data_IF_080982593981
#
_entry.id   IF_080982593981
#
_cell.length_a   1.000
_cell.length_b   1.000
_cell.length_c   1.000
_cell.angle_alpha   90.00
_cell.angle_beta   90.00
_cell.angle_gamma   90.00
#
_symmetry.space_group_name_H-M   'P 1'
#
loop_
_entity.id
_entity.type
_entity.pdbx_description
1 polymer ?
#
# COMPACT_ATOMS: atom_id res chain seq x y z
N UNK A 1 9.86 0.08 -13.64
CA UNK A 1 10.43 -0.35 -12.16
C UNK A 1 9.34 0.11 -11.61
N UNK A 2 8.17 -0.61 -11.26
CA UNK A 2 6.71 -0.25 -11.04
C UNK A 2 6.39 -0.31 -9.48
N UNK A 3 7.56 -0.38 -8.98
CA UNK A 3 7.27 -0.59 -7.42
C UNK A 3 7.74 0.42 -6.58
N UNK A 4 7.95 1.93 -6.97
CA UNK A 4 8.41 3.01 -6.24
C UNK A 4 7.02 3.46 -5.60
N UNK A 5 7.17 4.01 -4.06
CA UNK A 5 6.32 5.01 -3.64
C UNK A 5 6.90 5.93 -2.67
N UNK A 6 5.45 6.93 -3.13
CA UNK A 6 5.84 8.16 -2.93
C UNK A 6 4.93 8.37 -1.52
N UNK A 7 5.24 9.41 -0.80
CA UNK A 7 4.77 9.86 0.03
C UNK A 7 3.66 11.05 -0.63
N UNK A 8 2.53 11.09 0.23
CA UNK A 8 1.90 12.33 0.15
C UNK A 8 2.57 13.52 -0.81
N UNK A 9 3.51 14.20 -0.04
CA UNK A 9 4.61 15.26 -0.32
C UNK A 9 5.10 14.88 -1.14
N UNK A 10 5.87 13.88 -1.45
CA UNK A 10 6.60 13.21 -2.44
C UNK A 10 5.70 13.15 -4.07
N UNK A 11 4.10 12.88 -4.22
CA UNK A 11 3.48 12.50 -5.21
C UNK A 11 2.74 13.91 -5.38
N UNK A 12 2.96 15.07 -4.33
CA UNK A 12 2.63 16.57 -4.70
C UNK A 12 3.72 17.45 -5.53
N UNK A 13 4.56 16.72 -5.56
CA UNK A 13 5.94 16.88 -6.15
C UNK A 13 6.18 16.69 -7.61
N UNK A 14 5.95 15.49 -7.52
CA UNK A 14 5.34 14.94 -8.92
C UNK A 14 4.58 15.20 -10.05
N UNK A 15 3.50 15.73 -8.99
CA UNK A 15 2.37 16.54 -10.14
C UNK A 15 3.00 17.83 -10.20
N UNK A 16 3.37 18.50 -9.46
CA UNK A 16 3.87 19.75 -9.58
C UNK A 16 5.47 19.50 -10.86
N UNK A 17 6.09 19.06 -11.03
CA UNK A 17 7.03 18.53 -11.59
C UNK A 17 6.61 17.98 -13.20
N UNK A 18 5.61 17.78 -13.22
CA UNK A 18 4.94 17.53 -14.45
C UNK A 18 4.31 18.48 -14.95
N UNK A 19 3.65 19.45 -14.72
CA UNK A 19 3.26 20.88 -15.05
C UNK A 19 4.24 21.26 -15.15
N UNK A 20 5.61 21.84 -14.40
CA UNK A 20 6.71 22.49 -14.91
C UNK A 20 7.34 21.99 -16.73
N UNK A 21 6.82 20.18 -16.54
CA UNK A 21 7.65 19.99 -17.70
C UNK A 21 6.59 20.18 -18.62
N UNK A 22 5.62 20.80 -19.04
CA UNK A 22 4.49 20.95 -19.79
C UNK A 22 3.07 20.42 -20.04
N UNK A 23 2.87 19.00 -18.49
CA UNK A 23 1.86 18.25 -18.84
C UNK A 23 0.77 19.27 -17.75
N UNK A 24 -0.22 19.72 -18.74
CA UNK A 24 -1.44 20.63 -17.72
C UNK A 24 -2.00 19.87 -16.92
N UNK A 25 -2.20 20.24 -15.79
CA UNK A 25 -2.93 20.12 -14.58
C UNK A 25 -4.16 19.56 -14.81
N UNK A 26 -4.72 20.45 -15.67
CA UNK A 26 -5.97 19.76 -16.01
C UNK A 26 -6.41 18.72 -16.60
N UNK A 27 -5.01 18.54 -17.36
CA UNK A 27 -4.93 16.99 -18.44
C UNK A 27 -4.95 15.72 -17.54
N UNK A 28 -4.05 15.78 -16.30
CA UNK A 28 -3.76 15.03 -15.53
C UNK A 28 -5.03 14.68 -14.47
N UNK A 29 -5.74 15.43 -14.01
CA UNK A 29 -7.18 15.17 -13.47
C UNK A 29 -8.37 14.28 -14.73
N UNK A 30 -8.22 14.72 -15.88
CA UNK A 30 -8.35 14.43 -16.93
C UNK A 30 -8.57 12.55 -17.45
N UNK A 31 -7.25 12.70 -16.96
CA UNK A 31 -6.80 11.00 -17.23
C UNK A 31 -6.84 10.44 -15.48
N UNK A 32 -6.97 11.03 -14.75
CA UNK A 32 -6.91 10.42 -13.44
C UNK A 32 -8.75 10.24 -13.45
N UNK A 33 -9.62 10.92 -13.62
CA UNK A 33 -10.82 10.66 -13.50
C UNK A 33 -11.25 9.61 -14.67
N UNK A 34 -10.68 9.61 -16.14
CA UNK A 34 -10.58 8.51 -17.00
C UNK A 34 -10.42 7.25 -16.63
N UNK A 35 -9.18 6.92 -15.67
CA UNK A 35 -8.83 5.82 -15.25
C UNK A 35 -9.83 5.31 -14.19
N UNK A 36 -10.20 5.84 -13.26
CA UNK A 36 -11.37 5.34 -12.28
C UNK A 36 -12.43 4.90 -12.84
N UNK A 37 -12.59 6.12 -14.32
CA UNK A 37 -14.17 4.94 -14.81
C UNK A 37 -14.15 4.18 -15.47
N UNK A 38 -12.73 3.79 -16.29
CA UNK A 38 -11.96 2.57 -16.55
C UNK A 38 -12.14 1.70 -15.92
N UNK A 39 -12.15 1.63 -14.84
CA UNK A 39 -11.59 0.24 -13.83
C UNK A 39 -13.14 0.43 -13.21
N UNK A 40 -13.86 0.72 -13.21
CA UNK A 40 -15.12 1.11 -12.59
C UNK A 40 -15.43 0.16 -13.85
N UNK A 41 -15.85 0.70 -15.11
CA UNK A 41 -16.61 -0.07 -16.29
C UNK A 41 -15.86 -1.24 -16.37
N UNK A 42 -14.90 -1.37 -16.23
CA UNK A 42 -14.18 -3.29 -16.38
C UNK A 42 -14.83 -3.84 -14.71
N UNK A 43 -15.08 -3.93 -14.12
CA UNK A 43 -15.90 -4.33 -12.83
C UNK A 43 -17.31 -4.15 -12.68
N UNK A 44 -17.97 -3.69 -13.20
CA UNK A 44 -19.57 -3.28 -13.01
C UNK A 44 -19.84 -2.83 -13.99
N UNK A 45 -21.17 -3.59 -14.37
CA UNK A 45 -22.52 -3.27 -15.40
C UNK A 45 -22.76 -2.29 -14.97
N UNK A 46 -23.17 -1.09 -16.03
CA UNK A 46 -24.16 0.47 -16.03
C UNK A 46 -24.87 -0.12 -14.49
N UNK A 47 -25.25 0.78 -13.53
CA UNK A 47 -26.34 0.67 -12.46
C UNK A 47 -26.15 2.33 -12.34
N UNK A 48 -26.97 2.61 -11.67
CA UNK A 48 -27.31 3.93 -10.34
C UNK A 48 -25.57 4.50 -10.08
N UNK A 49 -24.73 5.08 -9.69
CA UNK A 49 -24.01 5.78 -9.87
C UNK A 49 -24.05 7.41 -8.78
N UNK A 50 -23.64 6.91 -7.38
CA UNK A 50 -23.74 8.59 -6.90
C UNK A 50 -21.91 9.01 -6.44
N UNK A 51 -21.86 9.65 -7.39
CA UNK A 51 -20.41 10.41 -6.94
C UNK A 51 -20.23 11.40 -6.22
N UNK A 52 -19.47 11.18 -5.05
CA UNK A 52 -19.17 12.60 -4.14
C UNK A 52 -17.96 13.41 -4.51
N UNK A 53 -18.64 14.20 -4.39
CA UNK A 53 -17.38 15.45 -4.99
C UNK A 53 -17.04 16.84 -3.73
N UNK A 54 -15.89 16.40 -3.76
CA UNK A 54 -15.39 17.25 -2.21
C UNK A 54 -15.05 18.33 -2.63
N UNK A 55 -14.36 19.47 -1.91
CA UNK A 55 -14.10 20.85 -2.58
C UNK A 55 -12.54 21.13 -3.60
N UNK A 56 -11.68 19.67 -2.91
CA UNK A 56 -10.55 19.90 -3.88
C UNK A 56 -10.19 19.23 -4.87
N UNK A 57 -8.86 18.83 -5.25
CA UNK A 57 -8.66 18.46 -6.82
C UNK A 57 -9.52 16.80 -6.39
N UNK A 58 -9.34 16.27 -5.38
CA UNK A 58 -10.17 14.77 -5.59
C UNK A 58 -11.89 14.76 -6.02
N UNK A 59 -12.71 16.13 -5.96
CA UNK A 59 -13.47 15.90 -6.01
C UNK A 59 -13.63 16.57 -7.64
N UNK A 60 -12.77 17.06 -8.22
CA UNK A 60 -12.19 17.57 -9.69
C UNK A 60 -12.30 16.12 -10.41
N UNK A 61 -11.50 15.09 -10.20
CA UNK A 61 -11.42 13.87 -10.51
C UNK A 61 -12.99 13.35 -10.85
N UNK A 62 -13.41 13.83 -9.42
CA UNK A 62 -14.82 12.90 -9.35
C UNK A 62 -15.83 13.31 -10.50
N UNK A 63 -15.97 14.43 -10.75
CA UNK A 63 -16.30 14.88 -11.94
C UNK A 63 -16.40 14.79 -13.26
N UNK A 64 -14.86 14.42 -13.56
CA UNK A 64 -14.35 13.39 -14.57
C UNK A 64 -14.72 12.24 -14.65
N UNK A 65 -14.78 11.14 -13.70
CA UNK A 65 -15.48 10.14 -13.43
C UNK A 65 -16.71 10.10 -13.79
N UNK A 66 -17.57 10.98 -12.77
CA UNK A 66 -19.00 10.88 -13.44
C UNK A 66 -19.58 11.36 -15.24
N UNK A 67 -18.63 11.90 -15.48
CA UNK A 67 -18.90 12.42 -17.32
C UNK A 67 -18.32 10.91 -17.68
N UNK A 68 -17.27 10.38 -17.49
CA UNK A 68 -16.98 9.55 -18.08
C UNK A 68 -18.22 7.98 -17.67
N UNK A 69 -18.42 7.53 -16.82
CA UNK A 69 -19.18 7.05 -16.70
C UNK A 69 -21.09 7.40 -16.82
N UNK A 70 -21.46 8.35 -17.15
CA UNK A 70 -22.13 8.64 -18.11
C UNK A 70 -22.17 7.96 -19.40
N UNK A 71 -21.08 8.74 -20.24
CA UNK A 71 -20.63 8.00 -21.46
C UNK A 71 -20.59 6.52 -21.78
N UNK A 72 -19.87 6.20 -20.48
CA UNK A 72 -20.34 4.96 -20.24
C UNK A 72 -21.78 3.95 -20.33
N UNK A 73 -22.67 4.59 -20.27
CA UNK A 73 -23.95 3.98 -19.64
C UNK A 73 -24.29 3.54 -18.56
N UNK A 74 -23.74 4.25 -17.61
CA UNK A 74 -24.45 4.46 -16.09
C UNK A 74 -25.58 5.33 -15.77
N UNK A 75 -26.39 5.10 -14.97
CA UNK A 75 -27.28 6.41 -14.47
C UNK A 75 -26.27 7.40 -13.41
N UNK A 76 -25.72 8.57 -13.79
CA UNK A 76 -24.78 8.83 -12.45
C UNK A 76 -25.39 10.62 -12.33
N UNK A 77 -25.29 10.64 -11.13
CA UNK A 77 -25.51 12.09 -10.19
C UNK A 77 -24.37 12.13 -9.30
N UNK A 78 -24.37 13.39 -9.19
CA UNK A 78 -23.08 14.05 -8.39
C UNK A 78 -23.90 14.24 -7.27
N UNK A 79 -23.34 14.37 -6.09
CA UNK A 79 -23.13 15.20 -4.81
C UNK A 79 -21.81 15.80 -4.32
N UNK A 80 -22.59 17.45 -4.34
CA UNK A 80 -21.59 17.95 -3.87
C UNK A 80 -21.84 19.07 -2.87
N UNK A 81 -21.28 20.13 -2.36
CA UNK A 81 -21.50 21.06 -1.38
C UNK A 81 -20.59 22.27 -1.52
N UNK A 82 -20.37 22.20 -2.19
CA UNK A 82 -18.66 23.35 -2.11
C UNK A 82 -18.72 24.18 -3.92
N UNK A 83 -17.98 25.07 -3.67
CA UNK A 83 -17.49 25.84 -4.77
C UNK A 83 -16.29 25.23 -4.99
N UNK A 84 -16.20 25.14 -6.46
CA UNK A 84 -14.84 24.76 -6.92
C UNK A 84 -14.46 25.80 -7.92
N UNK A 85 -13.19 25.70 -7.64
CA UNK A 85 -11.93 26.34 -8.85
C UNK A 85 -11.04 26.10 -9.31
N UNK A 86 -10.33 26.58 -9.84
CA UNK A 86 -9.32 25.69 -10.74
C UNK A 86 -9.58 24.88 -11.52
N UNK A 87 -9.00 23.88 -11.97
CA UNK A 87 -9.21 22.23 -12.62
C UNK A 87 -10.72 22.11 -11.79
N UNK A 88 -10.47 22.12 -10.55
CA UNK A 88 -11.85 20.78 -9.81
C UNK A 88 -13.15 22.04 -10.64
N UNK A 89 -13.04 23.59 -10.34
CA UNK A 89 -14.41 24.00 -10.87
C UNK A 89 -14.68 24.06 -13.07
N UNK A 90 -13.01 24.03 -13.27
CA UNK A 90 -13.59 23.57 -14.84
C UNK A 90 -14.42 22.18 -14.66
N UNK A 91 -13.98 21.23 -14.38
CA UNK A 91 -14.34 19.51 -14.34
C UNK A 91 -15.88 19.87 -14.26
N UNK A 92 -16.26 20.55 -12.86
CA UNK A 92 -17.15 20.82 -12.37
C UNK A 92 -17.85 21.35 -13.27
N UNK A 93 -18.18 22.48 -14.65
CA UNK A 93 -18.45 22.63 -15.47
C UNK A 93 -19.13 22.19 -16.58
N UNK A 94 -18.30 21.32 -16.72
CA UNK A 94 -17.79 20.26 -17.92
C UNK A 94 -19.55 19.07 -17.62
N UNK A 95 -19.36 18.86 -16.32
CA UNK A 95 -20.49 17.78 -15.66
C UNK A 95 -21.67 18.39 -16.04
N UNK A 96 -22.66 17.91 -17.02
CA UNK A 96 -24.05 18.08 -17.50
C UNK A 96 -25.08 17.86 -16.70
N UNK A 97 -24.64 16.86 -16.34
CA UNK A 97 -25.68 15.31 -15.57
C UNK A 97 -26.27 15.48 -14.19
N UNK A 98 -27.07 15.16 -13.58
CA UNK A 98 -27.78 15.02 -12.62
C UNK A 98 -26.83 15.89 -11.13
N UNK A 99 -27.00 16.75 -10.64
CA UNK A 99 -26.39 17.54 -9.28
C UNK A 99 -27.41 17.48 -8.20
N UNK A 100 -27.08 17.19 -6.90
CA UNK A 100 -27.86 16.71 -5.64
C UNK A 100 -26.86 17.42 -4.43
N UNK A 101 -27.74 17.59 -3.67
CA UNK A 101 -26.75 18.15 -2.63
C UNK A 101 -25.77 17.24 -1.70
N UNK A 102 -24.73 17.49 -1.41
CA UNK A 102 -24.09 16.47 -0.65
C UNK A 102 -24.62 15.97 0.93
N UNK A 103 -25.96 15.28 1.19
CA UNK A 103 -26.62 14.88 1.69
C UNK A 103 -26.90 13.24 1.82
N UNK A 104 -26.91 12.74 2.78
CA UNK A 104 -27.55 11.31 2.96
C UNK A 104 -28.26 10.86 1.75
N UNK A 105 -29.50 11.55 1.72
CA UNK A 105 -30.60 11.46 0.53
C UNK A 105 -29.96 10.89 -0.74
N UNK A 106 -28.66 11.83 -1.24
CA UNK A 106 -27.96 11.32 -2.53
C UNK A 106 -27.52 9.93 -2.48
N UNK A 107 -27.79 8.75 -1.82
CA UNK A 107 -27.26 7.86 -1.64
C UNK A 107 -28.47 7.46 -2.33
N UNK A 108 -30.08 7.37 -1.99
CA UNK A 108 -31.39 6.31 -2.38
C UNK A 108 -31.15 6.10 -3.88
N UNK A 109 -30.75 4.37 -3.53
CA UNK A 109 -31.09 3.82 -5.05
C UNK A 109 -30.17 3.91 -5.64
N UNK A 110 -28.70 4.23 -4.67
CA UNK A 110 -27.26 4.09 -5.73
C UNK A 110 -27.28 2.58 -5.24
N UNK A 111 -25.69 2.36 -5.94
CA UNK A 111 -26.31 0.33 -6.23
C UNK A 111 -24.05 0.40 -6.36
N UNK A 112 -24.00 1.96 -6.76
CA UNK A 112 -22.12 2.04 -6.25
C UNK A 112 -21.91 3.45 -5.88
N UNK A 113 -21.35 3.74 -5.15
CA UNK A 113 -20.47 5.06 -4.28
C UNK A 113 -19.24 5.16 -4.63
N UNK A 114 -18.66 6.52 -5.86
CA UNK A 114 -17.19 6.37 -6.15
C UNK A 114 -17.00 7.85 -5.21
N UNK A 115 -16.24 7.62 -4.04
CA UNK A 115 -15.42 8.15 -3.01
C UNK A 115 -14.74 9.53 -3.81
N UNK A 116 -15.21 10.70 -4.33
CA UNK A 116 -14.35 11.53 -4.32
C UNK A 116 -14.41 12.83 -3.81
N UNK A 117 -14.43 12.59 -1.85
CA UNK A 117 -14.46 13.94 -0.57
C UNK A 117 -13.56 14.36 -0.94
N UNK A 118 -12.38 13.58 -0.33
CA UNK A 118 -11.03 13.90 0.19
C UNK A 118 -10.08 12.74 -0.56
N UNK A 119 -8.68 13.09 -1.32
CA UNK A 119 -7.65 12.25 -1.47
C UNK A 119 -6.55 12.20 -0.34
N UNK A 120 -5.42 11.95 -0.90
CA UNK A 120 -4.30 11.40 -0.08
C UNK A 120 -3.97 12.84 1.14
N UNK A 121 -4.21 13.69 0.33
CA UNK A 121 -3.30 15.34 1.15
C UNK A 121 -4.68 15.51 2.37
N UNK A 122 -5.64 14.69 3.03
CA UNK A 122 -6.33 15.24 4.41
C UNK A 122 -5.78 14.81 5.62
N UNK A 123 -5.28 15.47 6.31
CA UNK A 123 -4.33 15.30 7.18
C UNK A 123 -5.40 15.32 8.91
N UNK A 124 -6.97 15.49 8.51
CA UNK A 124 -7.54 15.49 9.79
C UNK A 124 -9.15 14.75 9.34
N UNK A 125 -9.52 14.54 11.05
CA UNK A 125 -10.85 13.79 10.92
C UNK A 125 -11.54 14.61 9.62
N UNK A 126 -12.49 13.32 9.21
CA UNK A 126 -13.62 13.91 8.68
C UNK A 126 -15.05 14.32 9.60
N UNK A 127 -15.45 15.50 8.92
CA UNK A 127 -16.40 16.36 9.94
C UNK A 127 -17.16 16.86 8.90
N UNK A 128 -18.70 17.01 9.88
CA UNK A 128 -19.81 18.12 8.93
C UNK A 128 -20.27 16.91 7.91
N UNK A 129 -21.31 17.76 6.83
CA UNK A 129 -21.52 16.80 5.67
C UNK A 129 -20.86 15.57 5.17
N UNK A 130 -19.56 15.65 5.25
CA UNK A 130 -18.55 14.45 4.50
C UNK A 130 -18.70 13.36 5.43
N UNK A 131 -18.38 13.53 7.30
CA UNK A 131 -18.62 12.70 8.40
C UNK A 131 -19.99 12.17 8.16
N UNK A 132 -21.07 12.49 8.01
CA UNK A 132 -22.54 12.24 7.56
C UNK A 132 -22.74 11.67 6.10
N UNK A 133 -22.13 11.68 5.19
CA UNK A 133 -21.96 10.82 3.60
C UNK A 133 -21.37 9.74 4.52
N UNK A 134 -20.63 9.85 5.01
CA UNK A 134 -19.52 8.47 5.23
C UNK A 134 -20.58 7.30 6.30
N UNK A 135 -20.63 7.56 6.71
CA UNK A 135 -21.50 7.06 7.89
C UNK A 135 -22.80 6.48 7.34
N UNK A 136 -23.33 6.91 6.00
CA UNK A 136 -24.82 6.31 5.78
C UNK A 136 -24.14 5.89 4.35
N UNK A 137 -23.52 5.56 3.79
CA UNK A 137 -22.33 4.99 3.11
C UNK A 137 -23.34 2.94 3.43
N UNK A 138 -23.28 2.58 4.54
CA UNK A 138 -24.14 1.46 4.89
C UNK A 138 -23.85 0.43 4.07
N UNK A 139 -22.96 -0.37 4.33
CA UNK A 139 -22.74 -1.69 3.18
C UNK A 139 -22.80 -1.67 1.60
N UNK A 140 -23.04 -0.39 0.78
CA UNK A 140 -22.47 0.01 -0.28
C UNK A 140 -21.35 -0.39 -0.61
N UNK A 141 -21.11 -0.55 -1.92
CA UNK A 141 -19.98 -0.65 -2.82
C UNK A 141 -19.52 0.89 -2.96
N UNK A 142 -18.05 0.42 -2.44
CA UNK A 142 -17.25 2.12 -2.94
C UNK A 142 -16.25 1.68 -3.28
N UNK A 143 -15.81 2.69 -4.63
CA UNK A 143 -14.87 2.88 -5.14
C UNK A 143 -14.37 4.58 -4.90
N UNK A 144 -13.09 3.98 -4.67
CA UNK A 144 -12.32 5.37 -4.02
C UNK A 144 -10.96 5.82 -4.86
N UNK A 145 -11.52 7.35 -5.30
CA UNK A 145 -10.16 8.32 -5.94
C UNK A 145 -9.34 8.49 -4.98
N UNK A 146 -8.03 7.40 -5.41
CA UNK A 146 -6.55 8.04 -5.25
C UNK A 146 -6.24 7.24 -3.54
N UNK A 147 -7.34 7.59 -2.33
CA UNK A 147 -7.36 7.05 -1.35
C UNK A 147 -8.54 7.21 -0.61
N UNK A 148 -9.30 6.32 -0.06
CA UNK A 148 -9.93 6.04 0.54
C UNK A 148 -10.32 7.23 1.86
N UNK A 149 -11.59 8.01 1.71
CA UNK A 149 -11.64 9.34 2.45
C UNK A 149 -11.65 8.89 3.87
N UNK A 150 -10.64 9.77 4.91
CA UNK A 150 -10.45 9.65 6.01
C UNK A 150 -9.58 8.89 6.31
N UNK A 151 -8.77 8.15 5.62
CA UNK A 151 -7.61 7.35 5.86
C UNK A 151 -6.16 8.26 5.05
N UNK A 152 -4.94 8.38 6.18
CA UNK A 152 -3.87 8.59 6.10
C UNK A 152 -3.08 7.92 4.52
N UNK A 153 -3.01 9.16 3.82
CA UNK A 153 -2.02 8.00 2.25
C UNK A 153 -0.24 8.13 2.80
N UNK A 154 0.41 8.73 3.67
CA UNK A 154 1.47 7.83 4.57
C UNK A 154 1.59 7.44 5.77
N UNK A 155 0.66 7.05 6.45
CA UNK A 155 0.61 6.02 7.45
C UNK A 155 -0.58 4.98 7.48
N UNK A 156 -1.80 4.92 6.29
CA UNK A 156 -2.40 4.19 6.21
C UNK A 156 -3.67 4.00 7.29
N UNK A 157 -3.51 4.60 8.43
CA UNK A 157 -4.46 5.38 9.48
C UNK A 157 -5.38 5.69 9.11
N UNK A 158 -6.66 5.04 10.03
CA UNK A 158 -7.39 6.23 9.97
C UNK A 158 -7.17 7.53 11.09
N UNK A 159 -7.29 8.89 10.57
CA UNK A 159 -8.05 9.84 10.77
C UNK A 159 -8.48 10.25 11.88
N UNK A 160 -9.62 9.58 11.87
CA UNK A 160 -10.74 9.31 12.80
C UNK A 160 -11.43 8.75 13.18
N UNK A 161 -12.35 8.83 13.57
CA UNK A 161 -13.59 7.52 14.11
C UNK A 161 -14.44 7.11 12.77
N UNK A 162 -14.38 7.93 11.60
CA UNK A 162 -15.41 7.77 10.73
C UNK A 162 -14.65 7.65 8.92
N UNK A 163 -14.18 6.77 8.58
CA UNK A 163 -13.71 6.75 7.33
C UNK A 163 -14.33 5.62 6.09
N UNK A 164 -13.66 6.37 5.30
CA UNK A 164 -14.82 4.66 3.59
C UNK A 164 -13.70 3.62 3.80
N UNK A 165 -14.58 2.55 3.46
CA UNK A 165 -14.47 1.34 3.07
C UNK A 165 -14.11 1.29 1.38
N UNK A 166 -13.29 1.15 1.13
CA UNK A 166 -13.61 0.63 -0.16
C UNK A 166 -13.64 -0.80 -0.70
N UNK A 167 -14.01 -1.28 -1.92
CA UNK A 167 -14.15 -2.52 -2.42
C UNK A 167 -12.76 -2.10 -3.66
N UNK A 168 -12.96 -0.75 -4.24
CA UNK A 168 -11.82 -0.76 -5.24
C UNK A 168 -11.03 0.63 -4.81
N UNK A 169 -9.83 0.62 -5.43
CA UNK A 169 -9.76 2.40 -5.11
C UNK A 169 -8.43 2.44 -6.29
N UNK A 170 -8.47 3.77 -7.27
CA UNK A 170 -7.74 4.07 -8.07
C UNK A 170 -6.58 5.19 -7.87
N UNK A 171 -5.64 4.79 -7.27
CA UNK A 171 -4.09 5.89 -7.32
C UNK A 171 -3.52 6.08 -8.22
N UNK A 172 -3.00 7.26 -8.34
CA UNK A 172 -1.98 7.72 -9.85
C UNK A 172 -0.88 7.56 -9.78
N UNK A 173 0.02 7.56 -10.89
CA UNK A 173 1.49 7.76 -10.98
C UNK A 173 2.21 6.51 -10.10
N UNK A 174 2.02 6.51 -8.26
CA UNK A 174 2.91 5.79 -7.99
C UNK A 174 1.76 5.52 -6.27
N UNK A 175 1.86 4.21 -6.02
CA UNK A 175 1.28 3.95 -4.12
C UNK A 175 1.50 5.11 -3.33
N UNK A 176 1.01 5.57 -2.32
CA UNK A 176 1.26 5.67 -1.30
C UNK A 176 1.38 4.79 -0.09
N UNK A 177 2.36 5.11 0.88
CA UNK A 177 2.50 4.02 2.10
C UNK A 177 1.25 3.31 3.01
N UNK A 178 0.48 4.23 2.66
CA UNK A 178 -1.22 4.01 3.23
C UNK A 178 -1.60 3.06 2.54
N UNK A 179 -1.59 2.34 1.02
CA UNK A 179 -1.91 1.56 0.21
C UNK A 179 -1.38 0.47 0.84
N UNK A 180 0.08 0.23 1.60
CA UNK A 180 -0.04 -0.95 1.67
C UNK A 180 0.44 -1.15 2.99
N UNK A 181 0.20 -0.14 3.91
CA UNK A 181 0.13 -0.21 5.42
C UNK A 181 -1.00 -0.60 6.00
N UNK A 182 -0.92 -1.42 6.69
CA UNK A 182 -2.66 -1.93 7.92
C UNK A 182 -2.85 -0.92 8.66
N UNK A 183 -3.93 -0.32 9.19
CA UNK A 183 -4.84 -1.01 8.44
C UNK A 183 -5.63 -0.64 7.00
N UNK A 184 -4.71 0.59 6.45
CA UNK A 184 -5.12 1.49 5.01
C UNK A 184 -5.24 0.70 3.80
N UNK A 185 -4.34 -0.89 3.89
CA UNK A 185 -4.53 -1.67 2.47
C UNK A 185 -5.54 -2.70 2.48
N UNK A 186 -5.98 -2.99 3.73
CA UNK A 186 -7.26 -3.50 3.60
C UNK A 186 -8.57 -2.75 3.31
N UNK A 187 -8.37 -1.29 3.82
CA UNK A 187 -9.66 -0.42 3.46
C UNK A 187 -9.70 0.01 1.82
N UNK A 188 -8.79 0.07 1.44
CA UNK A 188 -8.47 0.04 -0.16
C UNK A 188 -9.24 -0.86 -1.01
N UNK A 189 -9.28 -2.03 -0.97
CA UNK A 189 -10.35 -3.02 -1.51
C UNK A 189 -8.81 -3.70 -2.43
N UNK A 190 -9.40 -3.47 -3.50
CA UNK A 190 -8.21 -3.75 -4.99
C UNK A 190 -7.62 -2.59 -4.93
N UNK A 191 -6.50 -2.51 -5.39
CA UNK A 191 -5.90 -1.44 -5.77
C UNK A 191 -5.53 -1.43 -7.10
N UNK A 192 -5.84 -0.48 -7.78
CA UNK A 192 -5.46 -0.17 -9.65
C UNK A 192 -4.61 1.13 -9.35
N UNK A 193 -3.31 1.08 -9.86
CA UNK A 193 -2.52 2.05 -10.34
C UNK A 193 -2.27 2.29 -11.50
N UNK A 194 -3.08 3.47 -11.56
CA UNK A 194 -3.07 4.44 -12.95
C UNK A 194 -1.88 5.25 -13.60
N UNK A 195 -1.65 4.98 -14.75
CA UNK A 195 -0.87 6.41 -15.18
C UNK A 195 -1.41 7.41 -15.77
N UNK A 196 -1.13 8.28 -15.15
CA UNK A 196 -1.90 9.91 -15.23
C UNK A 196 -1.47 10.71 -16.26
N UNK A 197 0.22 10.30 -16.84
CA UNK A 197 0.80 11.04 -17.90
C UNK A 197 1.89 11.86 -16.97
N UNK A 198 2.31 11.57 -15.78
CA UNK A 198 3.03 12.08 -14.92
C UNK A 198 4.59 11.38 -15.35
N UNK A 199 5.71 12.12 -16.07
CA UNK A 199 6.96 11.33 -16.32
C UNK A 199 7.57 10.96 -14.88
N UNK A 200 8.45 9.30 -15.58
CA UNK A 200 8.64 8.57 -14.64
C UNK A 200 9.89 9.22 -13.95
N UNK A 201 10.26 10.21 -14.64
CA UNK A 201 11.59 11.15 -13.83
C UNK A 201 11.01 11.92 -12.60
N UNK A 202 9.65 12.40 -12.64
CA UNK A 202 9.26 12.83 -11.30
C UNK A 202 8.94 11.76 -9.67
N UNK A 203 9.73 10.53 -10.47
CA UNK A 203 9.73 9.65 -9.15
C UNK A 203 10.74 10.03 -8.69
N UNK A 204 11.12 10.89 -7.23
CA UNK A 204 12.11 10.78 -6.78
C UNK A 204 11.81 10.72 -5.36
N UNK A 205 11.80 8.83 -4.91
CA UNK A 205 11.66 8.28 -3.87
C UNK A 205 13.10 7.31 -3.53
N UNK A 206 13.17 6.67 -2.12
CA UNK A 206 13.84 5.46 -1.63
C UNK A 206 13.00 4.53 -1.44
N UNK A 207 11.48 4.63 -1.24
CA UNK A 207 10.86 4.22 -0.56
C UNK A 207 10.08 2.92 -1.85
N UNK A 208 10.34 1.51 -1.82
CA UNK A 208 9.69 0.28 -3.19
C UNK A 208 9.07 -0.15 -2.06
N UNK A 209 8.18 -1.21 -2.51
CA UNK A 209 7.65 -2.18 -2.47
C UNK A 209 8.29 -3.54 -2.64
N UNK A 210 8.67 -4.14 -1.37
CA UNK A 210 9.84 -5.03 -1.21
C UNK A 210 9.23 -6.54 -2.04
N UNK A 211 10.04 -6.77 -3.22
CA UNK A 211 9.54 -7.37 -4.33
C UNK A 211 11.02 -8.21 -4.33
N UNK A 212 10.75 -9.16 -5.40
CA UNK A 212 12.49 -9.80 -5.92
C UNK A 212 13.46 -9.10 -6.48
N UNK A 213 12.87 -8.16 -7.40
CA UNK A 213 13.37 -7.26 -8.39
C UNK A 213 14.62 -6.57 -7.26
N UNK A 214 14.34 -6.52 -6.25
CA UNK A 214 15.00 -5.51 -4.99
C UNK A 214 15.74 -6.44 -4.60
N UNK A 215 15.73 -7.69 -4.30
CA UNK A 215 16.87 -8.66 -3.72
C UNK A 215 17.94 -8.72 -4.30
N UNK A 216 18.49 -8.49 -3.28
CA UNK A 216 20.29 -8.94 -3.54
C UNK A 216 20.50 -10.35 -3.04
N UNK A 217 21.27 -10.81 -3.16
CA UNK A 217 21.56 -12.58 -2.79
C UNK A 217 23.01 -12.70 -3.25
N UNK A 218 23.44 -13.40 -2.58
CA UNK A 218 24.95 -13.97 -2.91
C UNK A 218 25.05 -14.97 -4.06
N UNK A 219 24.40 -15.00 -4.84
CA UNK A 219 24.12 -16.25 -5.37
C UNK A 219 25.26 -17.15 -5.80
N UNK A 220 25.09 -18.41 -5.75
CA UNK A 220 26.18 -19.36 -6.05
C UNK A 220 27.13 -19.42 -7.23
N UNK A 221 28.73 -18.89 -7.12
CA UNK A 221 29.13 -18.82 -8.45
C UNK A 221 29.61 -20.38 -8.73
N UNK A 222 30.37 -21.25 -9.66
CA UNK A 222 31.38 -22.19 -10.15
C UNK A 222 32.64 -22.42 -9.26
N UNK A 223 33.18 -21.50 -9.17
CA UNK A 223 34.21 -21.36 -8.14
C UNK A 223 34.06 -21.20 -6.94
N UNK A 224 32.99 -20.87 -6.39
CA UNK A 224 32.53 -20.27 -4.81
C UNK A 224 32.81 -21.62 -4.08
N UNK A 225 33.27 -21.15 -2.76
CA UNK A 225 33.26 -22.53 -1.56
C UNK A 225 32.18 -22.15 -0.65
N UNK A 226 31.85 -23.22 0.42
CA UNK A 226 30.76 -22.69 1.49
C UNK A 226 31.18 -21.56 2.53
N UNK A 227 32.70 -21.40 2.85
CA UNK A 227 32.81 -20.00 3.56
C UNK A 227 32.83 -18.43 2.95
N UNK A 228 32.71 -18.75 1.36
CA UNK A 228 32.06 -17.71 1.07
C UNK A 228 30.75 -16.96 0.85
N UNK A 229 30.29 -18.02 1.30
CA UNK A 229 28.81 -17.55 1.51
C UNK A 229 28.20 -17.43 3.25
N UNK A 230 29.52 -17.14 4.10
CA UNK A 230 28.95 -16.81 5.71
C UNK A 230 28.91 -18.07 5.96
N UNK A 231 28.76 -17.83 7.40
CA UNK A 231 28.46 -18.75 8.56
C UNK A 231 27.38 -17.92 9.27
N UNK A 232 26.31 -18.72 9.29
CA UNK A 232 24.89 -18.27 10.04
C UNK A 232 25.07 -19.17 11.17
N UNK A 233 24.96 -18.76 13.00
CA UNK A 233 24.49 -19.21 13.92
C UNK A 233 23.11 -18.40 14.94
N UNK A 234 22.16 -19.54 14.92
CA UNK A 234 20.74 -19.27 15.22
C UNK A 234 21.50 -19.80 16.76
N UNK A 235 20.75 -18.85 18.24
CA UNK A 235 21.11 -19.17 19.09
C UNK A 235 19.53 -20.25 19.71
N UNK A 236 19.66 -21.09 20.24
CA UNK A 236 18.40 -21.90 20.53
C UNK A 236 18.11 -21.62 21.69
N UNK A 237 16.72 -21.42 22.22
CA UNK A 237 16.10 -21.37 23.26
C UNK A 237 16.33 -23.34 24.45
N UNK A 238 15.56 -23.11 25.32
CA UNK A 238 16.29 -24.48 26.47
C UNK A 238 15.02 -25.77 25.71
N UNK A 239 15.36 -26.57 26.19
CA UNK A 239 14.95 -28.24 25.43
C UNK A 239 13.31 -27.61 25.00
N UNK A 240 12.04 -27.45 25.77
CA UNK A 240 10.93 -27.10 25.78
C UNK A 240 10.56 -26.07 24.47
N UNK A 241 11.48 -25.07 23.97
CA UNK A 241 11.38 -24.53 23.05
C UNK A 241 12.53 -24.10 21.96
N UNK A 242 12.35 -25.04 21.17
CA UNK A 242 13.68 -25.30 20.15
C UNK A 242 13.02 -25.08 18.86
N UNK A 243 11.91 -24.89 18.98
CA UNK A 243 11.16 -24.60 17.57
C UNK A 243 11.65 -23.59 16.64
N UNK A 244 11.56 -21.83 17.40
CA UNK A 244 12.02 -21.28 16.42
C UNK A 244 13.74 -21.40 15.77
N UNK A 245 14.21 -21.53 17.08
CA UNK A 245 16.05 -21.63 15.98
C UNK A 245 16.24 -22.98 15.39
N UNK A 246 15.30 -24.06 15.44
CA UNK A 246 15.55 -24.79 14.06
C UNK A 246 14.31 -24.59 13.02
N UNK A 247 13.91 -23.66 12.90
CA UNK A 247 12.96 -23.23 11.91
C UNK A 247 13.99 -22.15 11.22
N UNK A 248 14.39 -21.38 11.78
CA UNK A 248 15.54 -20.39 11.62
C UNK A 248 16.31 -20.75 10.93
N UNK A 249 17.22 -21.68 11.38
CA UNK A 249 18.59 -22.65 10.65
C UNK A 249 18.29 -23.23 9.85
N UNK A 250 16.94 -23.70 9.62
CA UNK A 250 16.76 -24.50 8.27
C UNK A 250 16.38 -23.25 7.01
N UNK A 251 15.66 -22.09 7.47
CA UNK A 251 15.93 -21.11 6.52
C UNK A 251 16.95 -20.29 5.92
N UNK A 252 18.26 -20.36 7.26
CA UNK A 252 19.40 -19.73 6.71
C UNK A 252 20.05 -20.80 5.60
N UNK A 253 19.77 -21.64 5.62
CA UNK A 253 20.74 -23.20 5.06
C UNK A 253 20.01 -22.70 3.75
N UNK A 254 18.62 -23.15 3.65
CA UNK A 254 17.37 -23.02 2.11
C UNK A 254 18.07 -21.69 1.37
N UNK A 255 17.98 -20.55 1.99
CA UNK A 255 18.36 -19.13 1.19
C UNK A 255 20.04 -18.99 0.82
N UNK A 256 20.79 -19.84 1.28
CA UNK A 256 21.89 -20.04 0.91
C UNK A 256 23.36 -19.74 1.89
N UNK A 257 22.93 -19.91 2.99
CA UNK A 257 24.04 -19.62 3.47
C UNK A 257 25.21 -20.99 3.82
N UNK A 258 26.35 -20.67 3.73
CA UNK A 258 27.55 -21.66 3.16
C UNK A 258 27.50 -22.73 4.73
N UNK A 259 27.60 -22.09 5.62
CA UNK A 259 27.38 -23.04 6.90
C UNK A 259 26.47 -22.27 7.88
N UNK A 260 26.04 -23.54 8.93
CA UNK A 260 24.90 -22.87 9.32
C UNK A 260 24.86 -24.09 10.76
N UNK A 261 25.41 -23.00 11.83
CA UNK A 261 25.29 -23.62 13.41
C UNK A 261 24.14 -23.31 13.95
N UNK A 262 23.15 -24.39 14.87
CA UNK A 262 22.40 -24.09 16.41
C UNK A 262 23.69 -23.88 17.82
N UNK A 263 23.37 -22.21 18.22
CA UNK A 263 23.97 -22.64 19.58
C UNK A 263 22.95 -23.10 20.65
N UNK A 264 23.40 -24.06 21.31
CA UNK A 264 22.09 -24.95 21.80
C UNK A 264 22.53 -24.88 23.45
N UNK A 265 21.73 -24.51 24.33
CA UNK A 265 21.75 -25.05 25.72
C UNK A 265 21.91 -26.19 25.77
N UNK A 266 22.94 -26.69 27.18
CA UNK A 266 22.91 -27.73 27.46
C UNK A 266 21.73 -29.37 27.16
N UNK A 267 20.51 -28.29 27.93
CA UNK A 267 19.33 -29.18 28.40
C UNK A 267 18.75 -29.43 26.91
N UNK A 268 19.02 -28.59 25.52
CA UNK A 268 18.56 -28.77 24.56
C UNK A 268 18.95 -29.01 23.45
N UNK A 269 20.41 -29.61 23.45
CA UNK A 269 21.59 -30.29 22.46
C UNK A 269 20.98 -31.75 21.87
N UNK A 270 20.81 -32.56 22.75
CA UNK A 270 19.29 -33.72 22.30
C UNK A 270 18.70 -33.73 21.41
N UNK A 271 17.74 -32.67 21.66
CA UNK A 271 16.14 -31.89 20.99
C UNK A 271 17.05 -31.39 19.58
N UNK A 272 17.98 -30.59 19.50
CA UNK A 272 18.32 -30.16 18.29
C UNK A 272 19.06 -31.02 17.29
N UNK A 273 19.67 -31.49 17.76
CA UNK A 273 20.70 -33.04 17.25
C UNK A 273 19.53 -34.11 16.62
N UNK A 274 19.02 -34.86 17.09
CA UNK A 274 17.78 -35.44 16.49
C UNK A 274 17.06 -34.57 15.20
N UNK A 275 17.06 -33.77 14.92
CA UNK A 275 16.59 -32.80 14.30
C UNK A 275 17.39 -32.44 12.87
N UNK A 276 18.26 -32.30 13.33
CA UNK A 276 19.24 -31.09 12.30
C UNK A 276 20.35 -32.01 11.93
N UNK A 277 19.94 -32.74 10.74
CA UNK A 277 21.17 -33.30 9.97
C UNK A 277 22.43 -32.45 9.30
N UNK A 278 22.27 -31.55 8.62
CA UNK A 278 23.32 -30.70 7.92
C UNK A 278 23.42 -29.53 8.79
N UNK A 279 22.71 -29.21 9.92
CA UNK A 279 23.12 -28.02 10.56
C UNK A 279 23.67 -28.78 11.89
N UNK A 280 24.53 -27.92 12.12
CA UNK A 280 25.89 -28.11 13.38
C UNK A 280 25.01 -27.45 14.42
N UNK A 281 25.17 -28.74 16.03
CA UNK A 281 25.09 -28.41 17.18
C UNK A 281 26.32 -27.37 17.49
N UNK A 282 26.21 -26.67 18.59
CA UNK A 282 27.01 -26.02 18.89
C UNK A 282 27.11 -25.79 20.24
N UNK A 283 26.91 -26.71 21.55
CA UNK A 283 26.87 -26.65 22.86
C UNK A 283 27.10 -25.36 23.71
N UNK A 284 26.15 -24.38 24.32
CA UNK A 284 26.89 -23.40 25.38
C UNK A 284 26.25 -23.66 26.88
N UNK A 285 26.89 -23.50 27.96
CA UNK A 285 26.52 -23.94 29.31
C UNK A 285 25.78 -22.18 29.94
N UNK A 286 25.90 -21.24 30.00
CA UNK A 286 25.73 -19.45 30.17
C UNK A 286 26.37 -18.93 29.03
N UNK A 287 25.59 -16.92 29.88
CA UNK A 287 25.89 -16.09 28.72
C UNK A 287 27.58 -15.80 28.18
N UNK A 288 28.05 -16.89 29.35
CA UNK A 288 29.37 -16.51 28.93
C UNK A 288 30.26 -17.78 27.89
N UNK A 289 29.70 -18.53 27.92
CA UNK A 289 30.12 -19.74 26.94
C UNK A 289 29.12 -19.33 25.38
N UNK A 290 28.21 -18.91 25.44
CA UNK A 290 27.84 -18.12 24.75
C UNK A 290 28.89 -17.00 23.92
N UNK A 291 29.09 -16.15 24.54
CA UNK A 291 30.26 -14.98 24.04
C UNK A 291 31.21 -15.61 23.83
N UNK A 292 32.05 -16.52 24.33
CA UNK A 292 32.73 -17.33 23.86
C UNK A 292 32.25 -18.08 22.48
N UNK A 293 31.74 -18.46 22.27
CA UNK A 293 31.01 -18.97 21.05
C UNK A 293 31.16 -18.25 20.03
N UNK A 294 30.35 -17.26 20.54
CA UNK A 294 30.57 -15.82 19.46
C UNK A 294 31.42 -15.14 19.05
N UNK A 295 32.18 -15.25 20.10
CA UNK A 295 34.21 -14.92 19.62
C UNK A 295 34.60 -15.12 18.29
N UNK A 296 34.20 -16.30 17.74
CA UNK A 296 34.38 -16.95 16.74
C UNK A 296 34.27 -15.94 15.33
N UNK A 297 34.88 -14.87 14.99
CA UNK A 297 35.15 -14.09 14.03
C UNK A 297 34.12 -15.12 12.47
N UNK A 298 34.13 -16.47 12.34
CA UNK A 298 34.07 -16.99 11.20
C UNK A 298 32.48 -16.86 10.73
N UNK A 299 31.81 -17.07 12.17
CA UNK A 299 30.02 -16.34 12.84
C UNK A 299 29.82 -15.15 12.33
N UNK A 300 29.38 -14.79 10.78
CA UNK A 300 29.45 -13.66 10.36
C UNK A 300 27.76 -13.10 10.87
N UNK A 301 26.88 -13.55 11.17
CA UNK A 301 26.04 -13.72 10.90
C UNK A 301 25.20 -14.31 12.59
N UNK A 302 24.22 -13.50 12.96
CA UNK A 302 23.62 -14.19 14.33
C UNK A 302 22.27 -13.58 14.25
N UNK A 303 21.30 -15.21 13.98
CA UNK A 303 19.63 -14.69 14.84
C UNK A 303 19.68 -15.34 16.42
N UNK A 304 18.62 -14.37 17.00
CA UNK A 304 19.04 -14.30 18.13
C UNK A 304 17.54 -14.22 18.43
N UNK A 305 16.64 -15.15 18.79
CA UNK A 305 15.02 -15.35 18.80
C UNK A 305 14.35 -16.67 19.48
#
# INVERSE_FOLDING_TARGET
>A
MSGEILTTAEMARADAFAVDHGVPSLRLMENAGRAVADAIGARFKPCPVTVLCGPGNNGGDGFVVARHLDEQGFTVRVAHDADHKGDAGEMSVRWKGARVALTPAALDGARLVVDGLFGAGLSRPLEGAAAQMVEALNDLPVAAIDVPSGISGDTGQPLGGVYVTAILTVTFFRKKPGHLLLPGRVLCGEIVLADIGIPAEAANTTLHENSPSLWRYPWPKPDGHKYARGHCVVVSGPAHATGAARLAARAALRVGAGLVSVASPSDAVAVNAVHLTAIMVKPFENAAGLDELLSDKRLNAVVVG
#
